data_IF_873624357802
#
_entry.id   IF_873624357802
#
_cell.length_a   1.000
_cell.length_b   1.000
_cell.length_c   1.000
_cell.angle_alpha   90.00
_cell.angle_beta   90.00
_cell.angle_gamma   90.00
#
_symmetry.space_group_name_H-M   'P 1'
#
loop_
_entity.id
_entity.type
_entity.pdbx_description
1 polymer ?
#
# COMPACT_ATOMS: atom_id res chain seq x y z
N UNK A 1 10.22 -21.11 -0.65
CA UNK A 1 9.05 -20.36 -0.75
C UNK A 1 9.54 -19.81 -2.40
N UNK A 2 8.74 -18.91 -3.29
CA UNK A 2 8.96 -18.87 -4.43
C UNK A 2 8.84 -17.12 -5.08
N UNK A 3 9.84 -17.20 -5.85
CA UNK A 3 10.40 -15.57 -6.32
C UNK A 3 9.68 -15.14 -7.44
N UNK A 4 9.23 -14.09 -7.47
CA UNK A 4 8.79 -13.82 -8.82
C UNK A 4 9.58 -12.71 -8.86
N UNK A 5 9.94 -12.28 -10.23
CA UNK A 5 11.02 -11.36 -10.62
C UNK A 5 10.64 -10.51 -11.20
N UNK A 6 10.86 -9.29 -11.90
CA UNK A 6 11.05 -8.39 -13.05
C UNK A 6 9.47 -8.40 -13.50
N UNK A 7 8.56 -8.77 -12.42
CA UNK A 7 7.07 -8.73 -13.31
C UNK A 7 6.59 -6.82 -13.11
N UNK A 8 5.79 -7.03 -14.30
CA UNK A 8 5.46 -5.68 -15.18
C UNK A 8 4.00 -5.93 -14.69
N UNK A 9 2.70 -4.77 -14.34
CA UNK A 9 1.14 -5.26 -14.11
C UNK A 9 0.93 -3.59 -14.42
N UNK A 10 -0.23 -3.30 -15.17
CA UNK A 10 -0.81 -2.29 -15.18
C UNK A 10 -2.13 -1.80 -15.11
N UNK A 11 -2.71 -1.87 -13.87
CA UNK A 11 -4.42 -1.71 -13.79
C UNK A 11 -4.84 -0.57 -14.45
N UNK A 12 -5.83 -0.79 -15.26
CA UNK A 12 -6.57 0.06 -15.71
C UNK A 12 -8.34 0.02 -15.03
N UNK A 13 -8.87 0.91 -15.15
CA UNK A 13 -10.19 1.12 -14.81
C UNK A 13 -11.05 -0.02 -15.33
N UNK A 14 -11.99 -0.55 -14.27
CA UNK A 14 -12.76 -1.74 -14.59
C UNK A 14 -14.07 -1.05 -14.54
N UNK A 15 -15.35 -2.09 -14.86
CA UNK A 15 -16.24 -1.08 -14.90
C UNK A 15 -17.08 -0.84 -13.86
N UNK A 16 -16.55 -1.33 -12.41
CA UNK A 16 -16.90 -0.73 -10.94
C UNK A 16 -15.90 0.25 -10.46
N UNK A 17 -15.20 0.98 -11.48
CA UNK A 17 -14.24 2.67 -11.25
C UNK A 17 -13.21 1.80 -10.31
N UNK A 18 -12.56 0.40 -10.50
CA UNK A 18 -11.79 0.14 -9.92
C UNK A 18 -10.39 0.19 -10.16
N UNK A 19 -9.15 0.74 -10.64
CA UNK A 19 -7.74 0.57 -10.97
C UNK A 19 -7.05 -0.17 -10.32
N UNK A 20 -6.50 -1.93 -9.99
CA UNK A 20 -5.90 -2.14 -9.17
C UNK A 20 -4.27 -3.01 -10.30
N UNK A 21 -3.80 -3.08 -9.35
CA UNK A 21 -2.00 -3.39 -9.63
C UNK A 21 -1.35 -3.98 -8.37
N UNK A 22 -1.03 -5.30 -8.80
CA UNK A 22 -0.90 -6.18 -7.91
C UNK A 22 0.02 -7.92 -8.66
N UNK A 23 0.99 -8.19 -7.88
CA UNK A 23 0.66 -9.99 -8.16
C UNK A 23 -0.84 -10.46 -8.02
N UNK A 24 -1.43 -9.95 -7.00
CA UNK A 24 -3.08 -10.31 -7.32
C UNK A 24 -3.74 -9.07 -6.92
N UNK A 25 -4.62 -8.49 -7.96
CA UNK A 25 -5.66 -7.63 -7.92
C UNK A 25 -6.44 -7.28 -6.16
N UNK A 26 -7.19 -8.27 -6.29
CA UNK A 26 -7.90 -8.50 -4.88
C UNK A 26 -7.32 -9.87 -4.75
N UNK A 27 -7.16 -9.87 -3.22
CA UNK A 27 -7.38 -11.44 -2.05
C UNK A 27 -8.73 -10.84 -1.26
N UNK A 28 -9.54 -11.88 -1.55
CA UNK A 28 -10.45 -11.49 -0.76
C UNK A 28 -10.84 -13.28 0.05
N UNK A 29 -10.68 -12.85 1.73
CA UNK A 29 -10.78 -14.38 2.15
C UNK A 29 -10.21 -15.07 1.98
N UNK A 30 -8.88 -14.69 1.43
CA UNK A 30 -8.11 -16.10 0.75
C UNK A 30 -6.47 -15.71 1.53
N UNK A 31 -5.88 -16.66 1.07
CA UNK A 31 -4.34 -16.63 1.82
C UNK A 31 -3.34 -16.77 0.33
N UNK A 32 -2.15 -15.88 1.14
CA UNK A 32 -0.93 -15.94 0.06
C UNK A 32 0.34 -15.95 1.01
N UNK A 33 1.74 -16.54 0.52
CA UNK A 33 2.04 -17.49 1.46
C UNK A 33 3.88 -17.50 0.87
N UNK A 34 4.53 -17.48 1.66
CA UNK A 34 6.26 -17.75 1.14
C UNK A 34 6.15 -17.01 -0.60
N UNK A 35 6.07 -15.82 -0.52
CA UNK A 35 6.29 -15.12 -2.02
C UNK A 35 7.33 -14.36 -2.08
N UNK A 36 8.29 -14.05 -2.72
CA UNK A 36 9.48 -13.28 -2.67
C UNK A 36 8.70 -12.44 -4.25
N UNK A 37 8.51 -11.16 -4.11
CA UNK A 37 8.26 -10.49 -5.15
C UNK A 37 9.95 -9.81 -5.81
N UNK A 38 10.28 -9.46 -6.13
CA UNK A 38 11.68 -8.65 -6.21
C UNK A 38 11.69 -8.29 -7.95
N UNK A 39 11.79 -6.69 -8.35
CA UNK A 39 11.96 -5.85 -9.23
C UNK A 39 10.93 -5.90 -10.25
N UNK A 40 10.10 -5.52 -9.32
CA UNK A 40 8.11 -5.52 -9.80
C UNK A 40 8.45 -3.70 -10.39
N UNK A 41 6.84 -3.74 -11.37
CA UNK A 41 6.84 -2.54 -11.65
C UNK A 41 5.43 -2.51 -12.21
N UNK A 42 4.56 -2.18 -10.74
CA UNK A 42 3.05 -1.98 -11.05
C UNK A 42 3.05 -0.67 -11.02
N UNK A 43 2.42 -0.37 -12.24
CA UNK A 43 1.33 0.80 -12.46
C UNK A 43 -0.26 0.75 -11.81
N UNK A 44 -0.77 1.76 -11.24
CA UNK A 44 -2.59 1.77 -11.82
C UNK A 44 -2.39 2.90 -12.05
N UNK A 45 -3.55 3.06 -13.61
CA UNK A 45 -3.38 4.29 -14.27
C UNK A 45 -5.34 4.22 -14.82
N UNK A 46 -5.85 5.27 -14.70
CA UNK A 46 -6.96 5.06 -15.03
C UNK A 46 -8.29 6.56 -14.63
N UNK A 47 -9.08 6.79 -15.19
CA UNK A 47 -10.08 7.45 -14.13
C UNK A 47 -10.87 7.02 -13.78
N UNK A 48 -10.66 5.73 -12.50
CA UNK A 48 -11.89 5.18 -11.58
C UNK A 48 -11.97 5.93 -10.72
N UNK A 49 -13.11 5.63 -9.88
CA UNK A 49 -13.30 5.85 -8.42
C UNK A 49 -11.91 5.73 -7.39
N UNK A 50 -11.34 4.50 -7.50
CA UNK A 50 -10.46 4.00 -6.79
C UNK A 50 -9.22 3.52 -7.32
N UNK A 51 -8.02 3.54 -6.73
CA UNK A 51 -6.65 3.45 -7.41
C UNK A 51 -5.64 2.86 -6.42
N UNK A 52 -4.97 1.26 -6.45
CA UNK A 52 -4.78 0.92 -5.46
C UNK A 52 -3.50 -0.48 -6.20
N UNK A 53 -2.41 -0.43 -5.49
CA UNK A 53 -0.93 -0.49 -5.99
C UNK A 53 -0.33 -1.19 -4.77
N UNK A 54 -0.78 -2.19 -4.62
CA UNK A 54 0.70 -3.04 -4.06
C UNK A 54 1.10 -4.32 -4.51
N UNK A 55 2.64 -4.38 -3.69
CA UNK A 55 3.85 -5.57 -4.08
C UNK A 55 2.72 -6.78 -4.37
N UNK A 56 2.19 -7.01 -2.84
CA UNK A 56 1.93 -8.67 -3.43
C UNK A 56 0.37 -8.47 -3.77
N UNK A 57 -0.71 -7.74 -3.12
CA UNK A 57 -2.30 -7.52 -3.66
C UNK A 57 -2.42 -6.06 -3.52
N UNK A 58 -2.48 -5.18 -4.45
CA UNK A 58 -3.46 -4.03 -4.73
C UNK A 58 -4.70 -4.18 -3.48
N UNK A 59 -5.81 -5.09 -3.40
CA UNK A 59 -6.55 -4.72 -2.03
C UNK A 59 -6.29 -6.27 -1.55
N UNK A 60 -6.25 -6.14 0.04
CA UNK A 60 -6.37 -7.31 1.10
C UNK A 60 -7.47 -7.35 1.78
N UNK A 61 -8.65 -7.94 1.35
CA UNK A 61 -9.93 -7.88 2.26
C UNK A 61 -10.26 -9.29 2.85
N UNK A 62 -10.25 -9.14 4.18
CA UNK A 62 -10.10 -10.00 5.14
C UNK A 62 -9.07 -11.72 4.94
N UNK A 63 -7.92 -10.56 4.02
CA UNK A 63 -6.89 -11.83 3.78
C UNK A 63 -6.09 -12.48 4.79
N UNK A 64 -4.92 -13.52 4.52
CA UNK A 64 -3.93 -13.84 5.06
C UNK A 64 -2.90 -14.06 4.38
N UNK A 65 -1.67 -12.64 4.92
CA UNK A 65 -0.92 -12.60 4.04
C UNK A 65 0.45 -12.67 4.97
N UNK A 66 1.50 -14.48 4.62
CA UNK A 66 1.90 -15.03 5.43
C UNK A 66 3.78 -15.25 4.66
N UNK A 67 4.69 -14.56 5.55
CA UNK A 67 6.16 -15.19 4.96
C UNK A 67 6.22 -14.45 3.66
N UNK A 68 5.93 -13.21 3.52
CA UNK A 68 6.00 -12.83 1.78
C UNK A 68 6.98 -11.47 2.31
N UNK A 69 7.78 -10.95 0.85
CA UNK A 69 8.70 -9.68 1.25
C UNK A 69 8.49 -9.41 -0.43
N UNK A 70 8.53 -8.31 -0.45
CA UNK A 70 8.64 -7.31 -1.27
C UNK A 70 10.03 -6.53 -1.67
N UNK A 71 10.75 -6.60 -2.77
CA UNK A 71 11.67 -5.23 -2.61
C UNK A 71 12.24 -4.99 -3.69
N UNK A 72 13.29 -4.05 -3.74
CA UNK A 72 13.52 -3.49 -4.91
C UNK A 72 12.10 -3.01 -5.88
N UNK A 73 11.49 -2.55 -5.71
CA UNK A 73 10.27 -2.32 -6.38
C UNK A 73 9.70 -1.18 -6.59
N UNK A 74 9.29 -0.87 -8.05
CA UNK A 74 8.16 0.82 -8.30
C UNK A 74 6.98 0.29 -8.09
N UNK A 75 6.47 0.64 -7.39
CA UNK A 75 4.65 1.09 -7.59
C UNK A 75 4.58 2.09 -7.23
N UNK A 76 3.16 2.28 -8.06
CA UNK A 76 2.33 3.81 -8.23
C UNK A 76 1.25 3.70 -8.52
N UNK A 77 0.48 4.43 -7.32
CA UNK A 77 -0.84 4.58 -8.03
C UNK A 77 -0.66 6.00 -8.38
N UNK A 78 -1.31 6.20 -10.00
CA UNK A 78 -1.68 7.60 -10.39
C UNK A 78 -3.09 7.92 -11.16
N UNK A 79 -3.30 8.57 -9.81
CA UNK A 79 -4.68 9.50 -10.12
C UNK A 79 -5.61 10.55 -9.65
N UNK A 80 -6.18 11.16 -9.81
CA UNK A 80 -6.83 12.69 -9.65
C UNK A 80 -7.97 12.56 -8.82
N UNK A 81 -8.06 11.46 -7.71
CA UNK A 81 -9.08 12.25 -6.98
C UNK A 81 -8.26 10.95 -5.63
N UNK A 82 -8.97 11.65 -4.38
CA UNK A 82 -8.94 10.59 -3.10
C UNK A 82 -8.80 9.93 -2.51
N UNK A 83 -9.16 8.41 -3.13
CA UNK A 83 -8.72 7.03 -3.37
C UNK A 83 -7.72 6.26 -3.75
N UNK A 84 -6.55 6.68 -3.43
CA UNK A 84 -5.30 6.63 -3.75
C UNK A 84 -4.47 6.14 -3.52
N UNK A 85 -4.06 5.00 -3.73
CA UNK A 85 -3.10 4.05 -2.48
C UNK A 85 -2.40 3.44 -2.86
N UNK A 86 -0.71 3.31 -2.27
CA UNK A 86 -0.11 2.64 -2.84
C UNK A 86 1.03 2.13 -1.76
N UNK A 87 1.22 0.90 -1.46
CA UNK A 87 1.85 0.49 -0.18
C UNK A 87 2.71 -1.19 -1.17
N UNK A 88 4.00 -1.12 0.09
CA UNK A 88 5.32 -2.01 -0.36
C UNK A 88 4.21 -3.49 -0.88
N UNK A 89 3.66 -4.21 0.59
CA UNK A 89 2.75 -4.99 0.35
C UNK A 89 1.51 -5.13 0.08
N UNK A 90 0.89 -4.14 0.26
CA UNK A 90 -0.71 -3.78 0.15
C UNK A 90 -1.11 -2.74 -0.16
N UNK A 91 -1.83 -2.44 -1.54
CA UNK A 91 -2.35 -0.97 -1.72
C UNK A 91 -3.21 -0.07 -0.42
N UNK A 92 -4.56 -1.24 -0.17
CA UNK A 92 -5.67 -1.13 0.72
C UNK A 92 -5.43 -2.74 1.90
N UNK A 93 -5.84 -2.39 2.57
CA UNK A 93 -5.77 -2.99 3.61
C UNK A 93 -7.73 -3.18 4.82
N UNK A 94 -8.01 -4.34 4.62
CA UNK A 94 -9.53 -4.42 5.80
C UNK A 94 -9.33 -5.40 6.34
N UNK A 95 -9.25 -6.12 7.87
CA UNK A 95 -10.01 -6.93 8.41
C UNK A 95 -8.67 -8.17 8.24
N UNK A 96 -7.70 -7.19 7.60
CA UNK A 96 -6.17 -8.64 6.74
C UNK A 96 -5.34 -9.01 8.14
N UNK A 97 -4.74 -10.29 8.37
CA UNK A 97 -3.73 -10.34 8.67
C UNK A 97 -2.72 -10.80 7.91
N UNK A 98 -1.47 -9.64 8.47
CA UNK A 98 -0.01 -9.85 7.78
C UNK A 98 1.04 -10.49 8.86
N UNK A 99 1.66 -11.38 8.59
CA UNK A 99 2.43 -12.12 9.92
C UNK A 99 3.90 -12.42 8.97
N UNK A 100 5.22 -11.90 9.44
CA UNK A 100 6.33 -12.25 8.98
C UNK A 100 6.15 -11.87 7.22
N UNK A 101 6.33 -10.29 7.80
CA UNK A 101 6.30 -10.05 5.51
C UNK A 101 7.13 -8.46 5.78
N UNK A 102 7.64 -8.56 5.09
CA UNK A 102 8.31 -7.21 4.81
C UNK A 102 8.63 -6.81 3.32
N UNK A 103 8.36 -5.57 3.24
CA UNK A 103 8.78 -3.76 2.24
C UNK A 103 10.41 -3.49 2.17
N UNK A 104 11.05 -4.16 1.25
CA UNK A 104 12.66 -3.28 1.40
C UNK A 104 12.78 -2.97 0.31
N UNK A 105 13.35 -1.72 0.52
CA UNK A 105 14.16 -0.91 -0.81
C UNK A 105 12.93 -0.94 -1.71
N UNK A 106 11.92 -0.74 -1.57
CA UNK A 106 10.91 -0.39 -2.90
C UNK A 106 10.88 1.38 -2.76
N UNK A 107 10.37 1.54 -4.39
CA UNK A 107 9.79 3.34 -4.57
C UNK A 107 8.99 3.21 -4.99
N UNK A 108 7.61 4.19 -3.83
CA UNK A 108 6.48 3.91 -3.95
C UNK A 108 6.03 5.21 -4.31
N UNK A 109 5.07 5.36 -5.25
CA UNK A 109 4.33 6.93 -5.03
C UNK A 109 2.90 6.59 -5.52
N UNK A 110 2.21 7.19 -4.71
CA UNK A 110 0.28 7.60 -4.35
C UNK A 110 0.13 9.11 -5.03
N UNK A 111 -1.02 9.19 -5.16
CA UNK A 111 -1.52 10.68 -5.32
C UNK A 111 -2.14 10.75 -4.11
N UNK A 112 -2.70 9.78 -3.28
CA UNK A 112 -2.82 10.13 -1.87
C UNK A 112 -2.63 9.50 -1.05
N UNK A 113 -2.66 8.21 -0.84
CA UNK A 113 -1.67 7.50 0.30
C UNK A 113 -0.98 6.75 0.14
N UNK A 114 0.40 6.44 0.41
CA UNK A 114 1.20 6.26 0.64
C UNK A 114 1.91 5.47 1.73
N UNK A 115 2.25 4.27 1.73
CA UNK A 115 2.75 3.61 2.83
C UNK A 115 3.80 2.20 2.53
N UNK A 116 5.16 2.04 3.03
CA UNK A 116 6.12 1.48 2.92
C UNK A 116 5.72 0.01 3.10
N UNK A 117 4.75 0.12 3.46
CA UNK A 117 4.11 -1.30 4.32
C UNK A 117 2.54 -1.78 3.21
N UNK A 118 1.43 -0.94 3.85
CA UNK A 118 0.45 -0.67 3.42
C UNK A 118 0.16 1.06 3.26
N UNK A 119 -0.42 1.38 1.93
CA UNK A 119 -0.51 2.75 1.53
C UNK A 119 -1.82 2.92 2.49
N UNK A 120 -3.13 2.47 2.48
CA UNK A 120 -4.53 2.68 3.56
C UNK A 120 -5.06 0.96 4.58
N UNK A 121 -4.83 1.10 5.68
CA UNK A 121 -5.63 0.43 6.65
C UNK A 121 -6.89 1.25 6.74
N UNK A 122 -8.07 0.71 6.67
CA UNK A 122 -9.74 1.03 6.98
C UNK A 122 -9.87 -0.29 7.49
N UNK A 123 -11.70 -0.05 8.35
CA UNK A 123 -12.44 -1.06 8.54
C UNK A 123 -13.68 -1.49 7.72
N UNK A 124 -14.06 -2.31 7.32
CA UNK A 124 -15.07 -3.06 7.17
C UNK A 124 -15.63 -3.56 8.69
N UNK A 125 -16.99 -3.07 8.64
CA UNK A 125 -17.67 -3.33 10.27
C UNK A 125 -17.88 -4.71 10.50
N UNK A 126 -17.86 -5.75 9.10
CA UNK A 126 -18.17 -6.62 9.29
C UNK A 126 -16.52 -7.86 9.10
N UNK A 127 -15.62 -7.59 9.03
CA UNK A 127 -14.25 -8.06 8.98
C UNK A 127 -13.67 -7.47 9.68
N UNK A 128 -13.54 -6.92 10.78
CA UNK A 128 -13.02 -6.23 11.76
C UNK A 128 -11.51 -5.56 11.23
N UNK A 129 -10.63 -6.07 12.33
CA UNK A 129 -9.25 -4.88 12.29
C UNK A 129 -8.17 -5.75 11.77
N UNK A 130 -7.66 -5.02 10.96
CA UNK A 130 -6.39 -5.79 10.18
C UNK A 130 -4.95 -6.00 11.09
N UNK A 131 -4.46 -7.11 11.62
CA UNK A 131 -3.32 -7.10 12.28
C UNK A 131 -1.92 -7.58 11.77
N UNK A 132 -0.74 -6.59 12.45
CA UNK A 132 0.18 -6.81 11.81
C UNK A 132 1.51 -7.72 12.81
N UNK A 133 1.84 -8.78 12.84
CA UNK A 133 2.83 -9.19 13.67
C UNK A 133 3.82 -9.44 12.85
N UNK A 134 5.09 -9.05 13.42
CA UNK A 134 6.62 -9.42 12.73
C UNK A 134 6.35 -8.80 11.63
N UNK A 135 6.40 -7.75 11.19
CA UNK A 135 6.56 -7.33 10.11
C UNK A 135 7.64 -5.96 9.51
N UNK A 136 7.98 -5.92 8.85
CA UNK A 136 8.64 -4.53 8.40
C UNK A 136 9.08 -4.13 7.57
N UNK A 137 9.37 -2.99 7.33
CA UNK A 137 9.25 -2.11 6.31
C UNK A 137 10.87 -1.42 6.58
N UNK A 138 11.87 -1.28 5.64
CA UNK A 138 13.26 -1.18 5.14
C UNK A 138 13.66 -0.72 4.34
N UNK A 139 14.19 0.78 4.49
CA UNK A 139 14.75 1.72 3.39
C UNK A 139 13.73 1.64 1.90
N UNK A 140 12.93 2.26 1.73
CA UNK A 140 12.02 2.24 1.27
C UNK A 140 11.84 4.03 0.94
N UNK A 141 11.37 4.41 0.14
CA UNK A 141 11.05 6.06 -0.46
C UNK A 141 9.29 5.59 -1.29
N UNK A 142 8.92 6.89 -0.28
CA UNK A 142 7.66 6.99 -0.60
C UNK A 142 6.94 8.32 -0.43
N UNK A 143 6.53 8.88 -2.04
CA UNK A 143 6.22 9.99 -2.10
C UNK A 143 4.69 9.86 -2.17
N UNK A 144 3.41 10.74 -1.69
CA UNK A 144 2.13 10.86 -1.47
C UNK A 144 2.23 12.32 -2.30
N UNK A 145 1.36 12.22 -3.50
CA UNK A 145 1.37 13.77 -4.22
C UNK A 145 0.15 13.65 -4.22
N UNK A 146 -0.64 15.11 -4.24
CA UNK A 146 -2.27 15.21 -4.61
C UNK A 146 -2.02 17.16 -5.35
N UNK A 147 -2.21 16.46 -6.57
CA UNK A 147 -2.73 17.64 -7.74
C UNK A 147 -4.07 18.47 -7.46
N UNK A 148 -4.88 17.67 -6.20
CA UNK A 148 -6.25 18.80 -6.29
C UNK A 148 -6.17 19.62 -5.44
N UNK A 149 -7.26 20.52 -5.46
CA UNK A 149 -6.96 21.82 -4.21
C UNK A 149 -7.39 21.56 -2.93
N UNK A 150 -8.06 20.59 -2.86
CA UNK A 150 -9.08 20.12 -1.60
C UNK A 150 -8.79 18.46 -1.76
N UNK A 151 -7.48 17.55 -2.15
CA UNK A 151 -7.13 16.45 -1.54
C UNK A 151 -5.99 16.36 -0.45
N UNK A 152 -6.09 15.10 0.09
CA UNK A 152 -4.90 14.87 0.81
C UNK A 152 -3.87 14.10 0.60
N UNK A 153 -3.02 14.22 0.99
CA UNK A 153 -1.81 13.43 0.86
C UNK A 153 -0.80 12.61 2.21
N UNK A 154 -0.80 11.53 2.08
CA UNK A 154 -0.07 11.25 3.42
C UNK A 154 0.95 10.31 2.76
N UNK A 155 2.23 10.14 3.68
CA UNK A 155 3.25 9.37 3.31
C UNK A 155 3.67 8.57 5.12
N UNK A 156 3.29 7.89 4.80
CA UNK A 156 3.93 6.52 5.84
C UNK A 156 5.04 5.76 5.80
N UNK A 157 5.64 5.88 6.93
CA UNK A 157 6.95 5.10 6.83
C UNK A 157 7.01 3.53 6.97
N UNK A 158 5.44 3.11 7.79
CA UNK A 158 4.68 2.24 7.28
C UNK A 158 3.53 1.60 6.77
N UNK A 159 2.70 2.24 7.40
CA UNK A 159 0.91 2.99 6.77
C UNK A 159 0.91 4.37 6.45
N UNK A 160 0.39 4.50 5.19
CA UNK A 160 0.43 5.54 4.90
C UNK A 160 -0.97 6.30 5.23
N UNK A 161 -2.38 5.90 5.18
CA UNK A 161 -3.58 6.54 6.11
C UNK A 161 -4.02 5.52 6.71
N UNK A 162 -4.29 5.46 8.32
CA UNK A 162 -4.75 4.35 9.26
C UNK A 162 -6.65 5.21 9.67
N UNK A 163 -7.34 4.56 9.05
CA UNK A 163 -9.03 4.88 9.49
C UNK A 163 -9.55 4.24 10.65
N UNK A 164 -8.97 3.14 10.88
CA UNK A 164 -9.44 2.18 11.85
C UNK A 164 -8.84 1.85 13.12
N UNK A 165 -8.72 1.11 14.09
CA UNK A 165 -8.04 0.45 14.82
C UNK A 165 -7.62 -0.86 14.42
N UNK A 166 -5.98 -0.91 14.66
CA UNK A 166 -5.14 -2.33 14.20
C UNK A 166 -4.21 -2.21 15.16
N UNK A 167 -3.96 -3.81 14.48
CA UNK A 167 -2.82 -3.93 16.11
C UNK A 167 -1.38 -4.46 15.38
N UNK A 168 -0.87 -4.02 16.27
CA UNK A 168 0.75 -4.26 15.63
C UNK A 168 1.58 -4.98 16.33
N UNK A 169 2.01 -5.91 16.87
CA UNK A 169 3.09 -7.00 17.11
C UNK A 169 4.53 -6.71 16.70
N UNK A 170 5.37 -6.66 16.96
CA UNK A 170 7.02 -6.48 16.75
C UNK A 170 6.84 -5.91 15.57
N UNK A 171 6.48 -4.98 15.00
CA UNK A 171 6.48 -4.33 13.49
C UNK A 171 7.30 -3.08 13.86
N UNK A 172 8.66 -3.04 12.85
CA UNK A 172 9.07 -1.75 12.44
C UNK A 172 9.18 -0.55 11.04
N UNK A 173 9.78 0.18 10.91
CA UNK A 173 10.23 1.03 9.83
C UNK A 173 10.79 1.44 10.08
N UNK A 174 12.24 1.36 9.25
CA UNK A 174 13.56 2.21 9.24
C UNK A 174 14.81 2.30 8.20
N UNK A 175 15.17 3.42 8.12
CA UNK A 175 15.58 4.49 7.05
C UNK A 175 14.45 4.48 5.86
N UNK A 176 13.43 5.09 6.02
CA UNK A 176 12.06 5.52 5.42
C UNK A 176 12.98 6.89 4.70
N UNK A 177 12.66 6.82 3.51
CA UNK A 177 12.38 8.29 2.79
C UNK A 177 11.38 8.95 2.13
N UNK A 178 10.63 10.08 3.18
CA UNK A 178 9.03 10.19 2.88
C UNK A 178 9.06 11.40 2.48
N UNK A 179 8.41 11.79 1.43
CA UNK A 179 7.77 12.85 0.85
C UNK A 179 6.25 13.27 0.45
N UNK A 180 5.35 14.06 0.82
CA UNK A 180 4.35 14.88 0.54
C UNK A 180 4.05 16.15 -0.02
N UNK A 181 3.29 16.27 -1.40
CA UNK A 181 3.33 17.29 -1.75
C UNK A 181 1.94 17.49 -2.26
N UNK A 182 1.39 18.63 -1.53
CA UNK A 182 0.09 19.25 -1.64
C UNK A 182 -0.20 20.48 -1.89
N UNK A 183 -1.26 20.88 -3.08
CA UNK A 183 -1.99 21.99 -3.21
C UNK A 183 -2.11 23.20 -2.02
N UNK A 184 -2.63 22.10 -0.63
CA UNK A 184 -2.47 23.12 0.54
C UNK A 184 -1.91 22.24 1.50
N UNK A 185 -1.22 23.10 2.44
CA UNK A 185 -0.20 22.96 3.69
C UNK A 185 -1.17 22.02 4.82
N UNK A 186 -2.52 22.28 4.66
CA UNK A 186 -3.24 21.87 5.34
C UNK A 186 -3.40 19.89 5.23
N UNK A 187 -3.55 19.84 3.92
CA UNK A 187 -3.75 17.93 3.63
C UNK A 187 -2.66 17.02 3.39
N UNK A 188 -1.47 17.65 3.49
CA UNK A 188 -0.54 16.95 3.42
C UNK A 188 0.46 16.66 4.64
N UNK A 189 0.51 15.48 5.03
CA UNK A 189 1.23 15.09 5.95
C UNK A 189 2.39 13.93 5.76
N UNK A 190 3.46 13.32 6.78
CA UNK A 190 4.35 13.09 6.45
C UNK A 190 4.72 12.33 8.20
N UNK A 191 4.52 10.62 8.61
CA UNK A 191 4.88 10.53 9.53
C UNK A 191 5.91 9.15 9.66
N UNK A 192 6.79 9.14 10.65
CA UNK A 192 7.79 7.94 10.17
C UNK A 192 7.33 6.66 10.43
N UNK A 193 6.02 6.33 11.13
CA UNK A 193 5.35 4.59 11.20
C UNK A 193 4.35 5.14 10.41
N UNK A 194 3.34 5.65 10.49
CA UNK A 194 2.10 6.50 9.86
C UNK A 194 1.85 7.57 9.80
N UNK A 195 1.42 8.32 8.45
CA UNK A 195 0.67 9.55 8.55
C UNK A 195 -0.85 9.57 9.11
N UNK A 196 -1.19 10.75 9.15
CA UNK A 196 -2.37 11.15 10.02
C UNK A 196 -3.07 12.60 10.19
#
# INVERSE_FOLDING_TARGET
GHTISNATSTGKKDDNGYATAGIFGWVVSGSVKNLTVDKANFQSTGKGNYSYVGGIAAVAFAASIKNCTVKNSALESKRDYNNNCAGGIAGYSTGATFKNCASVSNNIQSMAYGGSFVGENDDDNDVGNSTYTDCYAVNCSVAAKTEETSGTSFAGGFIGMIVSDIALTNCYAYKQTLSTEGTSASNAATGVFAAY
#
